data_IF_010954519869
#
_entry.id   IF_010954519869
#
_cell.length_a   1.000
_cell.length_b   1.000
_cell.length_c   1.000
_cell.angle_alpha   90.00
_cell.angle_beta   90.00
_cell.angle_gamma   90.00
#
_symmetry.space_group_name_H-M   'P 1'
#
loop_
_entity.id
_entity.type
_entity.pdbx_description
1 polymer ?
#
# COMPACT_ATOMS: atom_id res chain seq x y z
N UNK A 1 -34.15 -7.67 14.62
CA UNK A 1 -34.19 -6.10 13.79
C UNK A 1 -34.58 -4.85 15.07
N UNK A 2 -33.60 -4.37 15.51
CA UNK A 2 -34.12 -3.13 16.07
C UNK A 2 -32.61 -1.94 15.72
N UNK A 3 -33.66 -1.06 15.10
CA UNK A 3 -32.67 -0.28 14.05
C UNK A 3 -32.50 1.11 15.08
N UNK A 4 -31.85 1.53 14.41
CA UNK A 4 -31.10 2.91 15.03
C UNK A 4 -29.82 3.26 16.11
N UNK A 5 -29.58 1.83 16.67
CA UNK A 5 -28.16 2.29 17.87
C UNK A 5 -27.14 1.02 17.21
N UNK A 6 -27.20 0.44 15.73
CA UNK A 6 -25.99 -0.19 15.58
C UNK A 6 -25.12 -0.20 14.84
N UNK A 7 -24.87 0.82 14.62
CA UNK A 7 -23.02 1.13 13.31
C UNK A 7 -22.45 1.60 14.97
N UNK A 8 -22.20 2.40 15.55
CA UNK A 8 -21.45 3.25 16.29
C UNK A 8 -21.03 1.80 17.33
N UNK A 9 -21.51 1.23 17.77
CA UNK A 9 -21.80 -0.14 18.53
C UNK A 9 -21.45 -1.05 17.83
N UNK A 10 -21.51 -1.55 16.62
CA UNK A 10 -20.56 -2.53 15.75
C UNK A 10 -19.15 -2.27 15.07
N UNK A 11 -19.20 -0.80 15.09
CA UNK A 11 -17.65 -0.33 14.58
C UNK A 11 -16.67 -0.35 16.56
N UNK A 12 -17.25 -0.86 17.29
CA UNK A 12 -16.65 -0.70 18.80
C UNK A 12 -16.11 -1.77 18.94
N UNK A 13 -17.13 -2.44 18.90
CA UNK A 13 -17.23 -4.27 18.72
C UNK A 13 -16.35 -4.91 17.53
N UNK A 14 -16.08 -4.35 16.43
CA UNK A 14 -15.01 -4.79 16.08
C UNK A 14 -13.97 -4.15 16.03
N UNK A 15 -13.42 -3.02 16.65
CA UNK A 15 -12.62 -2.63 16.80
C UNK A 15 -11.86 -3.15 18.41
N UNK A 16 -12.86 -3.61 19.14
CA UNK A 16 -12.65 -4.48 20.20
C UNK A 16 -12.28 -5.54 20.01
N UNK A 17 -12.64 -6.53 19.16
CA UNK A 17 -12.63 -8.06 18.59
C UNK A 17 -10.85 -7.97 17.83
N UNK A 18 -10.92 -6.89 17.37
CA UNK A 18 -9.69 -6.87 16.38
C UNK A 18 -8.63 -6.84 17.44
N UNK A 19 -8.52 -5.71 18.43
CA UNK A 19 -7.55 -5.65 19.45
C UNK A 19 -7.39 -7.03 20.40
N UNK A 20 -8.64 -7.41 20.57
CA UNK A 20 -8.45 -8.91 21.58
C UNK A 20 -7.92 -10.05 20.03
N UNK A 21 -8.23 -9.91 19.28
CA UNK A 21 -7.40 -11.10 18.21
C UNK A 21 -5.82 -10.95 18.10
N UNK A 22 -5.64 -9.23 18.32
CA UNK A 22 -4.01 -8.82 18.36
C UNK A 22 -3.38 -9.74 19.25
N UNK A 23 -4.56 -9.46 20.52
CA UNK A 23 -3.78 -10.01 22.28
C UNK A 23 -3.87 -10.96 22.61
N UNK A 24 -4.74 -12.26 21.31
CA UNK A 24 -4.69 -13.85 21.97
C UNK A 24 -3.86 -14.48 20.91
N UNK A 25 -3.26 -14.21 19.44
CA UNK A 25 -2.12 -14.58 19.23
C UNK A 25 -1.13 -15.28 20.35
N UNK A 26 -0.96 -16.32 20.76
CA UNK A 26 0.08 -16.71 21.24
C UNK A 26 1.56 -16.65 20.45
N UNK A 27 2.25 -15.87 21.05
CA UNK A 27 3.85 -15.71 19.89
C UNK A 27 3.30 -14.71 19.04
N UNK A 28 3.70 -13.03 19.15
CA UNK A 28 3.18 -12.65 17.89
C UNK A 28 3.88 -13.09 16.44
N UNK A 29 3.08 -13.18 15.27
CA UNK A 29 3.69 -13.47 14.13
C UNK A 29 5.59 -13.56 14.18
N UNK A 30 6.02 -12.51 14.19
CA UNK A 30 7.34 -12.20 14.65
C UNK A 30 8.07 -13.55 15.59
N UNK A 31 7.58 -13.75 16.98
CA UNK A 31 7.53 -14.80 17.66
C UNK A 31 7.78 -15.92 17.05
N UNK A 32 7.14 -16.44 15.98
CA UNK A 32 7.25 -17.09 14.89
C UNK A 32 8.30 -17.38 14.04
N UNK A 33 8.41 -15.98 13.69
CA UNK A 33 9.77 -15.77 13.03
C UNK A 33 11.08 -16.12 13.82
N UNK A 34 11.22 -16.12 14.84
CA UNK A 34 12.61 -16.25 15.62
C UNK A 34 12.60 -14.79 16.32
N UNK A 35 11.76 -13.85 16.30
CA UNK A 35 12.44 -12.63 17.18
C UNK A 35 11.87 -12.48 18.56
N UNK A 36 12.36 -11.76 19.40
CA UNK A 36 12.40 -11.31 20.53
C UNK A 36 11.03 -10.10 20.60
N UNK A 37 10.14 -10.15 20.78
CA UNK A 37 8.79 -8.81 20.33
C UNK A 37 8.58 -8.00 21.47
N UNK A 38 8.90 -6.90 21.14
CA UNK A 38 8.43 -6.10 21.93
C UNK A 38 7.35 -4.40 21.76
N UNK A 39 6.40 -4.37 22.36
CA UNK A 39 5.67 -3.39 22.13
C UNK A 39 4.64 -3.85 21.43
N UNK A 40 3.16 -3.33 21.33
CA UNK A 40 3.40 -1.45 20.63
C UNK A 40 3.87 -0.40 21.21
N UNK A 41 4.52 0.19 21.13
CA UNK A 41 5.00 1.67 22.33
C UNK A 41 4.14 3.07 20.85
N UNK A 42 4.36 3.91 22.06
CA UNK A 42 4.52 5.48 21.39
C UNK A 42 5.66 5.56 20.25
N UNK A 43 5.98 6.02 19.29
CA UNK A 43 6.80 6.57 18.50
C UNK A 43 7.15 7.99 18.92
N UNK A 44 6.41 8.53 19.40
CA UNK A 44 6.41 10.06 19.48
C UNK A 44 7.12 10.39 20.96
N UNK A 45 7.11 9.15 21.97
CA UNK A 45 7.85 9.47 23.38
C UNK A 45 8.86 9.11 23.48
N UNK A 46 9.94 10.03 23.15
CA UNK A 46 11.27 9.59 23.19
C UNK A 46 12.31 9.57 24.25
N UNK A 47 11.54 9.76 25.62
CA UNK A 47 11.94 9.65 26.86
C UNK A 47 11.79 8.00 26.83
N UNK A 48 10.59 7.39 26.42
CA UNK A 48 10.29 5.90 26.60
C UNK A 48 11.33 5.14 25.92
N UNK A 49 11.07 6.17 24.46
CA UNK A 49 12.22 4.92 23.63
C UNK A 49 13.75 4.76 24.50
N UNK A 50 14.08 6.09 24.60
CA UNK A 50 15.62 5.60 24.43
C UNK A 50 15.69 4.74 25.69
N UNK A 51 14.74 5.03 27.23
CA UNK A 51 14.70 3.84 27.70
C UNK A 51 14.95 2.70 27.34
N UNK A 52 14.28 2.25 26.46
CA UNK A 52 14.03 0.85 25.69
C UNK A 52 14.61 0.69 25.33
N UNK A 53 15.26 1.70 24.00
CA UNK A 53 16.20 1.17 22.99
C UNK A 53 17.89 0.52 23.94
N UNK A 54 18.25 1.21 25.07
CA UNK A 54 19.13 1.30 26.18
C UNK A 54 19.08 -0.17 26.67
N UNK A 55 17.96 -0.78 27.29
CA UNK A 55 17.75 -2.00 27.69
C UNK A 55 17.53 -3.24 26.46
N UNK A 56 17.27 -2.85 25.50
CA UNK A 56 17.18 -3.97 24.41
C UNK A 56 18.62 -3.87 23.78
N UNK A 57 19.53 -3.28 23.63
CA UNK A 57 20.71 -2.51 23.18
C UNK A 57 21.46 -4.00 24.00
N UNK A 58 20.92 -4.32 25.31
CA UNK A 58 21.96 -5.11 26.17
C UNK A 58 21.58 -6.77 25.92
N UNK A 59 20.28 -7.26 25.16
CA UNK A 59 19.87 -8.31 24.58
C UNK A 59 20.54 -8.98 23.38
N UNK A 60 20.10 -10.10 23.26
CA UNK A 60 21.32 -11.02 21.94
C UNK A 60 20.10 -11.47 21.65
N UNK A 61 20.43 -11.63 20.45
CA UNK A 61 19.68 -12.36 19.21
C UNK A 61 18.41 -11.70 18.49
N UNK A 62 17.86 -11.62 17.56
CA UNK A 62 16.78 -10.59 16.88
C UNK A 62 15.49 -10.58 17.53
N UNK A 63 15.85 -8.64 17.61
CA UNK A 63 14.80 -8.32 18.72
C UNK A 63 13.90 -7.68 17.73
N UNK A 64 12.59 -7.14 17.86
CA UNK A 64 11.71 -6.73 17.04
C UNK A 64 10.74 -5.51 17.94
N UNK A 65 11.13 -4.29 18.08
CA UNK A 65 10.58 -3.30 18.37
C UNK A 65 9.29 -2.77 17.39
N UNK A 66 8.26 -2.79 17.88
CA UNK A 66 6.90 -2.41 16.80
C UNK A 66 6.94 -0.90 18.35
N UNK A 67 6.76 0.11 17.02
CA UNK A 67 6.15 1.27 16.91
C UNK A 67 5.13 2.23 16.57
N UNK A 68 4.17 3.08 16.96
CA UNK A 68 3.02 3.71 16.24
C UNK A 68 3.14 5.12 16.36
N UNK A 69 3.67 5.22 15.24
CA UNK A 69 3.93 6.96 14.40
C UNK A 69 2.74 7.55 13.79
N UNK A 70 2.24 8.88 14.00
CA UNK A 70 1.49 9.83 12.95
C UNK A 70 2.52 10.20 11.59
N UNK A 71 2.28 9.75 10.36
CA UNK A 71 2.90 9.80 9.07
C UNK A 71 2.81 11.85 9.17
N UNK A 72 3.52 12.22 8.98
CA UNK A 72 3.42 13.68 8.91
C UNK A 72 3.53 14.42 10.37
N UNK A 73 3.72 13.61 10.94
CA UNK A 73 3.61 14.32 12.77
C UNK A 73 5.04 15.50 12.61
N UNK A 74 4.65 16.73 13.19
CA UNK A 74 4.50 18.06 13.53
C UNK A 74 4.26 18.92 12.63
N UNK A 75 3.50 18.53 11.47
CA UNK A 75 3.12 19.39 10.25
C UNK A 75 1.75 19.03 10.04
N UNK A 76 0.64 19.73 10.49
CA UNK A 76 -0.56 19.88 10.50
C UNK A 76 -1.08 19.56 9.39
N UNK A 77 -0.74 20.62 8.07
CA UNK A 77 -1.43 19.81 6.71
C UNK A 77 -0.68 18.48 5.95
N UNK A 78 0.45 17.96 6.67
CA UNK A 78 0.62 16.75 6.43
C UNK A 78 -0.05 15.48 7.09
N UNK A 79 -0.01 15.88 8.52
CA UNK A 79 -0.79 15.04 9.43
C UNK A 79 -2.44 15.02 8.60
N UNK A 80 -3.48 15.55 8.39
CA UNK A 80 -4.50 15.54 8.11
C UNK A 80 -4.63 15.01 6.36
N UNK A 81 -3.41 15.11 4.97
CA UNK A 81 -3.23 14.49 4.22
C UNK A 81 -2.20 13.92 3.97
N UNK A 82 -1.78 12.71 4.87
CA UNK A 82 -1.03 12.17 4.42
C UNK A 82 -0.21 11.60 3.11
N UNK A 83 -0.97 11.49 2.49
CA UNK A 83 -1.12 11.04 1.00
C UNK A 83 -0.62 11.87 -0.14
N UNK A 84 -1.03 13.06 0.18
CA UNK A 84 -0.69 14.19 -0.72
C UNK A 84 0.73 14.18 -0.17
N UNK A 85 1.38 14.61 0.78
CA UNK A 85 2.30 15.18 1.71
C UNK A 85 3.75 14.06 1.76
N UNK A 86 2.91 12.83 1.28
CA UNK A 86 4.04 11.91 0.66
C UNK A 86 5.19 11.95 -0.38
N UNK A 87 5.01 12.86 -1.25
CA UNK A 87 5.87 13.29 -2.34
C UNK A 87 5.33 14.42 -3.19
N UNK A 88 4.71 15.44 -1.88
CA UNK A 88 4.70 16.79 -2.67
C UNK A 88 5.62 17.29 -3.50
N UNK A 89 5.44 18.38 -4.60
CA UNK A 89 6.53 19.73 -5.04
C UNK A 89 6.51 20.73 -4.23
N UNK A 90 7.19 21.46 -4.42
CA UNK A 90 7.57 22.76 -3.86
C UNK A 90 6.15 23.47 -3.34
N UNK A 91 5.72 23.82 -2.02
CA UNK A 91 4.69 24.30 -1.28
C UNK A 91 5.16 24.99 -0.60
N UNK A 92 4.10 25.96 -0.51
CA UNK A 92 4.54 27.10 0.84
C UNK A 92 4.06 26.73 2.33
N UNK A 93 5.02 26.66 3.42
CA UNK A 93 4.92 25.67 4.68
C UNK A 93 3.35 26.54 5.17
N UNK A 94 3.19 27.48 5.26
CA UNK A 94 2.18 28.11 6.15
C UNK A 94 1.03 27.61 5.68
N UNK A 95 0.76 27.61 4.47
CA UNK A 95 -0.15 27.42 3.99
C UNK A 95 -0.52 25.45 3.41
N UNK A 96 0.42 24.75 3.75
CA UNK A 96 0.56 23.59 2.35
C UNK A 96 0.01 23.66 0.89
N UNK A 97 -0.04 24.49 0.58
CA UNK A 97 -0.55 24.93 -0.68
C UNK A 97 0.70 24.60 -2.03
N UNK A 98 0.46 24.23 -2.73
CA UNK A 98 1.81 23.82 -3.52
C UNK A 98 1.88 25.05 -4.62
N UNK A 99 2.97 25.66 -5.11
CA UNK A 99 3.44 27.07 -5.75
C UNK A 99 3.24 26.98 -6.90
N UNK A 100 3.20 25.88 -7.61
CA UNK A 100 3.03 25.97 -9.38
C UNK A 100 1.68 24.62 -9.77
N UNK A 101 1.18 24.79 -10.46
CA UNK A 101 0.26 23.83 -10.71
C UNK A 101 1.06 23.59 -12.59
N UNK A 102 1.35 22.89 -12.95
CA UNK A 102 1.58 22.85 -14.44
C UNK A 102 0.39 21.98 -15.28
N UNK A 103 0.14 23.06 -15.92
CA UNK A 103 -1.26 22.42 -16.61
C UNK A 103 -0.87 21.42 -17.72
N UNK A 104 0.46 20.89 -18.37
CA UNK A 104 0.29 19.44 -19.03
C UNK A 104 -0.09 18.40 -18.06
N UNK A 105 -1.09 17.57 -18.62
CA UNK A 105 -0.94 16.60 -18.04
C UNK A 105 0.19 15.12 -17.92
N UNK A 106 0.27 14.47 -16.72
CA UNK A 106 1.38 13.27 -16.32
C UNK A 106 1.12 12.45 -17.11
N UNK A 107 2.50 11.63 -17.66
CA UNK A 107 2.37 10.22 -18.39
C UNK A 107 1.57 9.21 -17.83
N UNK A 108 1.29 9.33 -16.06
CA UNK A 108 0.27 8.87 -15.15
C UNK A 108 -0.53 9.00 -15.39
N UNK A 109 -0.90 10.28 -15.56
CA UNK A 109 -2.51 10.84 -15.58
C UNK A 109 -3.33 10.22 -16.77
N UNK A 110 -1.97 9.98 -18.11
CA UNK A 110 -2.46 9.93 -19.51
C UNK A 110 -2.70 8.63 -19.77
N UNK A 111 -2.10 7.76 -19.01
CA UNK A 111 -2.05 6.57 -19.10
C UNK A 111 -3.38 5.66 -17.94
N UNK A 112 -3.42 6.38 -16.92
CA UNK A 112 -4.35 6.36 -16.17
C UNK A 112 -5.88 6.14 -16.49
N UNK A 113 -5.99 7.83 -17.35
CA UNK A 113 -7.22 7.81 -18.09
C UNK A 113 -7.47 7.20 -19.33
N UNK A 114 -6.38 6.81 -19.78
CA UNK A 114 -7.15 5.89 -21.32
C UNK A 114 -6.97 4.71 -20.87
N UNK A 115 -6.51 4.16 -19.61
CA UNK A 115 -6.52 2.70 -19.32
C UNK A 115 -8.35 2.44 -18.78
N UNK A 116 -9.06 3.30 -17.75
CA UNK A 116 -10.15 3.32 -17.49
C UNK A 116 -11.46 3.51 -18.76
N UNK A 117 -10.64 4.21 -20.03
CA UNK A 117 -11.72 4.35 -21.24
C UNK A 117 -11.74 2.79 -21.78
N UNK A 118 -11.00 2.53 -22.44
CA UNK A 118 -10.41 1.05 -22.88
C UNK A 118 -11.13 0.33 -21.79
N UNK A 119 -11.08 0.61 -20.21
CA UNK A 119 -11.88 -0.39 -19.52
C UNK A 119 -13.06 -0.74 -19.15
N UNK A 120 -13.57 0.67 -19.64
CA UNK A 120 -15.33 0.34 -19.51
C UNK A 120 -15.79 -0.38 -20.80
N UNK A 121 -15.00 -0.73 -22.02
CA UNK A 121 -15.43 -1.17 -23.13
C UNK A 121 -15.02 -3.02 -22.78
N UNK A 122 -14.17 -2.68 -22.38
CA UNK A 122 -14.05 -4.11 -21.58
C UNK A 122 -13.64 -4.69 -20.77
N UNK A 123 -14.58 -5.67 -20.45
CA UNK A 123 -14.81 -6.32 -18.54
C UNK A 123 -13.54 -7.12 -18.16
N UNK A 124 -12.75 -7.39 -19.31
CA UNK A 124 -11.41 -8.28 -19.14
C UNK A 124 -10.07 -7.55 -18.54
N UNK A 125 -9.96 -6.41 -18.79
CA UNK A 125 -9.22 -5.34 -18.07
C UNK A 125 -9.33 -5.85 -17.08
N UNK A 126 -8.27 -5.63 -16.55
CA UNK A 126 -7.76 -5.74 -14.86
C UNK A 126 -6.68 -4.74 -14.53
N UNK A 127 -6.80 -4.05 -13.58
CA UNK A 127 -5.15 -2.87 -13.26
C UNK A 127 -4.71 -3.92 -11.99
N UNK A 128 -3.19 -4.01 -11.84
CA UNK A 128 -1.96 -4.69 -11.10
C UNK A 128 -1.31 -3.07 -11.12
N UNK A 129 -1.14 -3.08 -9.04
CA UNK A 129 0.08 -2.06 -8.72
C UNK A 129 0.78 -2.76 -7.71
N UNK A 130 1.74 -2.36 -6.93
CA UNK A 130 2.22 -2.72 -6.10
C UNK A 130 2.45 -1.79 -5.14
N UNK A 131 1.43 -1.40 -4.32
CA UNK A 131 1.39 -0.06 -3.92
C UNK A 131 1.83 1.07 -4.19
N UNK A 132 1.16 1.54 -5.45
CA UNK A 132 1.58 2.70 -6.42
C UNK A 132 0.31 3.24 -6.91
N UNK A 133 -0.69 3.07 -6.53
CA UNK A 133 -2.54 3.58 -7.00
C UNK A 133 -2.13 4.96 -7.59
N UNK A 134 -1.62 5.74 -6.65
CA UNK A 134 -2.24 7.08 -6.35
C UNK A 134 -0.68 8.16 -7.85
N UNK A 135 0.47 7.42 -7.75
CA UNK A 135 1.42 7.71 -8.30
C UNK A 135 1.83 7.40 -9.98
N UNK A 136 0.89 6.18 -9.90
CA UNK A 136 1.04 5.73 -11.56
C UNK A 136 -0.38 5.94 -12.28
N UNK A 137 -1.39 6.73 -11.72
CA UNK A 137 -2.37 7.60 -12.40
C UNK A 137 -3.79 6.43 -11.83
N UNK A 138 -3.73 4.89 -11.02
CA UNK A 138 -4.64 4.10 -11.52
C UNK A 138 -5.74 4.28 -9.80
N UNK A 139 -5.67 5.51 -9.35
CA UNK A 139 -6.93 6.02 -8.56
C UNK A 139 -7.92 5.92 -8.84
N UNK A 140 -8.87 6.74 -10.36
CA UNK A 140 -9.76 6.27 -10.99
C UNK A 140 -10.31 5.24 -11.34
N UNK A 141 -9.40 4.09 -11.99
CA UNK A 141 -9.81 2.92 -12.55
C UNK A 141 -9.99 2.23 -11.17
N UNK A 142 -9.10 2.40 -10.00
CA UNK A 142 -9.20 1.53 -8.26
C UNK A 142 -11.18 2.07 -7.90
N UNK A 143 -11.96 3.53 -7.98
CA UNK A 143 -12.65 4.17 -7.68
C UNK A 143 -13.99 3.09 -8.38
N UNK A 144 -13.61 3.41 -9.80
CA UNK A 144 -15.09 2.79 -10.67
C UNK A 144 -14.96 1.58 -10.77
N UNK A 145 -13.93 0.41 -11.06
CA UNK A 145 -13.79 -0.80 -11.09
C UNK A 145 -12.84 -1.31 -10.32
N UNK A 146 -13.51 -1.35 -8.68
CA UNK A 146 -12.86 -1.71 -7.57
C UNK A 146 -12.57 -3.62 -7.56
N UNK A 147 -13.38 -4.01 -8.18
CA UNK A 147 -13.34 -5.96 -8.24
C UNK A 147 -12.60 -6.06 -9.21
N UNK A 148 -11.92 -5.11 -10.33
CA UNK A 148 -10.55 -5.07 -11.12
C UNK A 148 -9.65 -4.51 -11.06
N UNK A 149 -9.65 -4.30 -10.00
CA UNK A 149 -8.13 -3.47 -9.39
C UNK A 149 -7.62 -4.35 -8.47
N UNK A 150 -6.23 -4.13 -8.08
CA UNK A 150 -5.51 -4.91 -7.46
C UNK A 150 -4.24 -4.28 -7.05
N UNK A 151 -4.15 -3.50 -5.60
CA UNK A 151 -2.78 -3.28 -4.63
C UNK A 151 -2.53 -4.81 -4.29
N UNK A 152 -1.62 -5.03 -4.76
CA UNK A 152 -0.69 -6.51 -3.63
C UNK A 152 0.08 -5.95 -2.72
N UNK A 153 0.59 -4.40 -2.29
CA UNK A 153 1.41 -4.13 -1.53
C UNK A 153 2.53 -3.82 -2.12
N UNK A 154 4.03 -3.81 -1.19
CA UNK A 154 5.35 -3.67 -1.97
C UNK A 154 5.70 -5.13 -2.19
N UNK A 155 4.94 -5.93 -3.33
CA UNK A 155 5.26 -7.32 -3.67
C UNK A 155 5.40 -6.97 -5.09
N UNK A 156 6.54 -6.88 -6.11
CA UNK A 156 6.69 -6.57 -7.37
C UNK A 156 6.50 -7.94 -8.10
N UNK A 157 7.11 -9.00 -7.33
CA UNK A 157 7.45 -9.89 -7.78
C UNK A 157 5.80 -11.02 -7.81
N UNK A 158 5.17 -10.75 -6.84
CA UNK A 158 3.46 -11.45 -6.48
C UNK A 158 2.43 -10.74 -7.54
N UNK A 159 3.01 -9.30 -7.61
CA UNK A 159 1.88 -8.40 -8.59
C UNK A 159 2.41 -9.14 -10.13
N UNK A 160 3.65 -9.44 -10.58
CA UNK A 160 4.24 -10.15 -12.03
C UNK A 160 2.69 -11.61 -12.05
N UNK A 161 3.29 -12.68 -11.25
CA UNK A 161 2.83 -14.01 -11.23
C UNK A 161 1.57 -13.85 -11.23
N UNK A 162 0.79 -12.74 -9.67
CA UNK A 162 -0.83 -12.97 -10.01
C UNK A 162 -1.28 -12.09 -11.26
N UNK A 163 -0.55 -11.65 -12.24
CA UNK A 163 -0.90 -10.61 -13.52
C UNK A 163 -0.77 -12.07 -14.46
N UNK A 164 0.24 -12.77 -13.89
CA UNK A 164 0.22 -13.97 -15.01
C UNK A 164 -1.03 -15.24 -14.84
N UNK A 165 -1.11 -15.02 -13.82
CA UNK A 165 -2.86 -16.46 -13.19
C UNK A 165 -4.13 -15.73 -13.62
N UNK A 166 -4.01 -14.41 -13.85
CA UNK A 166 -5.19 -13.53 -14.45
C UNK A 166 -5.33 -13.75 -16.09
N UNK A 167 -4.03 -13.47 -16.53
CA UNK A 167 -4.01 -14.12 -17.96
C UNK A 167 -4.23 -14.96 -18.19
N UNK A 168 -3.60 -16.40 -17.40
CA UNK A 168 -4.43 -17.76 -17.72
C UNK A 168 -5.57 -17.78 -17.57
N UNK A 169 -6.53 -17.18 -16.79
CA UNK A 169 -7.48 -17.11 -16.24
C UNK A 169 -8.62 -16.29 -17.44
N UNK A 170 -8.22 -16.00 -18.46
CA UNK A 170 -8.35 -15.25 -19.38
C UNK A 170 -8.80 -13.30 -19.60
N UNK A 171 -8.40 -12.75 -18.18
CA UNK A 171 -8.38 -11.67 -17.99
C UNK A 171 -7.06 -10.84 -18.98
N UNK A 172 -6.99 -9.46 -19.22
CA UNK A 172 -6.33 -8.64 -20.45
C UNK A 172 -5.30 -8.03 -18.75
N UNK A 173 -4.59 -8.42 -17.77
CA UNK A 173 -3.95 -7.59 -16.76
C UNK A 173 -2.74 -6.48 -17.36
N UNK A 174 -3.01 -4.92 -16.40
CA UNK A 174 -1.91 -3.91 -16.99
C UNK A 174 -1.51 -3.94 -15.57
N UNK A 175 -0.31 -4.00 -15.44
CA UNK A 175 0.68 -4.24 -14.17
C UNK A 175 1.00 -2.88 -14.19
N UNK A 176 1.59 -1.95 -13.66
CA UNK A 176 1.50 -0.27 -13.67
C UNK A 176 2.73 -0.64 -12.21
N UNK A 177 3.71 -0.64 -12.73
CA UNK A 177 5.16 -0.46 -11.55
C UNK A 177 6.04 0.38 -12.12
N UNK A 178 6.63 0.83 -11.50
CA UNK A 178 7.84 2.07 -12.30
C UNK A 178 9.33 1.25 -12.43
N UNK A 179 10.00 1.40 -13.67
CA UNK A 179 11.00 0.79 -14.25
C UNK A 179 11.79 0.11 -12.98
N UNK A 180 12.22 1.08 -12.32
CA UNK A 180 13.31 1.07 -11.40
C UNK A 180 12.75 -0.36 -10.07
N UNK A 181 11.48 -0.27 -9.73
CA UNK A 181 10.79 -1.70 -9.11
C UNK A 181 10.75 -2.93 -9.90
N UNK A 182 10.23 -2.59 -11.18
CA UNK A 182 10.26 -3.76 -11.89
C UNK A 182 11.19 -5.05 -11.71
N UNK A 183 12.82 -4.21 -11.45
CA UNK A 183 13.93 -5.46 -11.25
C UNK A 183 13.66 -6.13 -10.16
N UNK A 184 12.84 -6.02 -9.46
CA UNK A 184 12.86 -7.40 -8.12
C UNK A 184 11.71 -8.32 -8.50
N UNK A 185 11.10 -8.39 -10.14
CA UNK A 185 9.87 -8.94 -10.99
C UNK A 185 10.92 -9.46 -11.90
N UNK A 186 12.14 -9.31 -12.15
CA UNK A 186 12.80 -9.90 -13.56
C UNK A 186 11.97 -11.39 -13.53
N UNK A 187 12.82 -12.21 -12.58
CA UNK A 187 12.59 -14.16 -12.92
C UNK A 187 10.64 -14.09 -13.31
N UNK A 188 9.89 -13.03 -12.35
CA UNK A 188 8.70 -13.25 -12.40
C UNK A 188 8.25 -13.03 -14.38
N UNK A 189 8.66 -12.07 -14.64
CA UNK A 189 8.66 -11.57 -15.78
C UNK A 189 8.90 -13.06 -17.22
N UNK A 190 9.84 -13.20 -16.96
CA UNK A 190 10.52 -14.43 -17.98
C UNK A 190 9.71 -15.38 -17.73
N UNK A 191 10.06 -15.99 -16.32
CA UNK A 191 9.32 -17.20 -16.23
C UNK A 191 8.15 -17.85 -15.73
N UNK A 192 7.57 -16.50 -15.25
CA UNK A 192 6.31 -16.87 -15.40
C UNK A 192 5.01 -16.15 -16.43
N UNK A 193 5.57 -15.11 -16.90
CA UNK A 193 4.69 -14.52 -17.95
C UNK A 193 5.09 -14.97 -19.86
N UNK A 194 6.83 -14.65 -19.67
CA UNK A 194 7.18 -14.53 -21.67
C UNK A 194 7.24 -16.12 -22.02
N UNK A 195 8.10 -17.02 -20.95
CA UNK A 195 8.04 -18.26 -21.33
C UNK A 195 6.14 -19.30 -21.62
N UNK A 196 5.60 -18.69 -20.87
CA UNK A 196 4.59 -18.62 -21.19
C UNK A 196 3.55 -18.45 -22.53
N UNK A 197 4.05 -17.12 -22.85
CA UNK A 197 3.53 -16.18 -24.31
C UNK A 197 2.26 -15.76 -23.64
N UNK A 198 1.97 -14.99 -21.91
CA UNK A 198 0.97 -14.74 -21.21
C UNK A 198 0.58 -13.20 -22.12
N UNK A 199 -0.97 -12.76 -22.40
CA UNK A 199 -1.44 -11.52 -22.58
C UNK A 199 -1.18 -10.14 -21.33
N UNK A 200 -0.01 -10.10 -20.77
CA UNK A 200 0.37 -9.41 -19.59
C UNK A 200 0.67 -7.73 -20.28
N UNK A 201 0.28 -6.69 -20.34
CA UNK A 201 0.99 -5.63 -20.50
C UNK A 201 1.68 -4.97 -19.35
N UNK A 202 2.77 -4.39 -19.53
CA UNK A 202 3.70 -3.74 -18.73
C UNK A 202 3.53 -2.25 -18.29
N UNK A 203 3.17 -1.24 -17.53
CA UNK A 203 3.47 -0.02 -17.50
C UNK A 203 4.29 0.26 -16.73
N UNK A 204 5.27 1.49 -17.41
CA UNK A 204 6.78 1.24 -16.48
C UNK A 204 7.29 2.90 -16.34
#
# INVERSE_FOLDING_TARGET
FIPVVGKPVRVILNRLERSIKALIVKGSWFENLGFRYFGPIDGHDIGRLMQILVQLKTLKGPLLLHTYTTKGKGYYFAEEDAVKFHGISAFEQKTGRSKRKSNRPTYSKIFGDTLLEIARENPSICAVTAAMSDSTGLEPFAHEFPNRFFDVGIAEGHAVTFAAGLARGGFKPFVAIYSSFMQRSYDNIIHDVALQNLPVTFYL
#
